data_IF_655718400680
#
_entry.id   IF_655718400680
#
_cell.length_a   1.000
_cell.length_b   1.000
_cell.length_c   1.000
_cell.angle_alpha   90.00
_cell.angle_beta   90.00
_cell.angle_gamma   90.00
#
_symmetry.space_group_name_H-M   'P 1'
#
loop_
_entity.id
_entity.type
_entity.pdbx_description
1 polymer ?
#
# COMPACT_ATOMS: atom_id res chain seq x y z
N UNK A 1 15.02 4.05 -14.24
CA UNK A 1 14.64 3.38 -12.69
C UNK A 1 13.38 3.95 -11.96
N UNK A 2 12.21 3.20 -12.26
CA UNK A 2 10.58 3.47 -11.93
C UNK A 2 11.02 3.35 -10.16
N UNK A 3 10.83 4.80 -9.80
CA UNK A 3 10.69 4.84 -8.62
C UNK A 3 9.20 4.37 -7.43
N UNK A 4 9.64 2.98 -7.73
CA UNK A 4 8.27 2.01 -6.89
C UNK A 4 7.60 2.38 -6.12
N UNK A 5 8.37 3.30 -5.14
CA UNK A 5 7.85 4.04 -3.86
C UNK A 5 6.91 5.15 -4.46
N UNK A 6 7.22 5.97 -5.26
CA UNK A 6 6.56 7.07 -5.47
C UNK A 6 5.22 6.68 -6.60
N UNK A 7 5.27 5.34 -7.25
CA UNK A 7 4.44 4.29 -7.87
C UNK A 7 3.14 4.10 -6.60
N UNK A 8 3.38 3.41 -5.35
CA UNK A 8 2.92 3.26 -4.54
C UNK A 8 2.14 4.02 -3.91
N UNK A 9 2.87 5.39 -3.59
CA UNK A 9 2.01 6.30 -2.93
C UNK A 9 0.95 7.12 -3.78
N UNK A 10 1.49 7.32 -5.07
CA UNK A 10 0.51 8.18 -6.48
C UNK A 10 -0.63 6.95 -6.27
N UNK A 11 -0.60 5.85 -6.36
CA UNK A 11 -1.53 4.97 -6.51
C UNK A 11 -2.69 4.87 -5.27
N UNK A 12 -1.93 5.10 -3.67
CA UNK A 12 -2.86 5.32 -2.70
C UNK A 12 -3.33 6.49 -3.02
N UNK A 13 -3.20 7.53 -3.59
CA UNK A 13 -3.57 8.99 -3.74
C UNK A 13 -4.63 9.17 -4.66
N UNK A 14 -4.40 8.10 -6.11
CA UNK A 14 -5.37 8.00 -6.65
C UNK A 14 -7.14 7.78 -6.10
N UNK A 15 -7.09 6.74 -5.09
CA UNK A 15 -8.09 6.68 -4.54
C UNK A 15 -8.73 7.49 -3.31
N UNK A 16 -10.01 8.03 -3.24
CA UNK A 16 -10.79 8.81 -2.65
C UNK A 16 -10.47 9.04 -0.95
N UNK A 17 -9.96 8.18 -0.78
CA UNK A 17 -9.77 7.32 0.83
C UNK A 17 -7.83 7.64 1.06
N UNK A 18 -7.28 7.87 -0.06
CA UNK A 18 -5.87 7.35 -0.55
C UNK A 18 -5.38 6.06 0.73
N UNK A 19 -6.29 5.43 -0.13
CA UNK A 19 -5.58 3.81 0.63
C UNK A 19 -5.25 3.25 -0.52
N UNK A 20 -3.97 2.24 -0.36
CA UNK A 20 -3.66 1.05 -1.46
C UNK A 20 -4.26 0.08 -0.55
N UNK A 21 -4.71 -1.11 -1.56
CA UNK A 21 -5.29 -2.46 -1.25
C UNK A 21 -4.32 -3.32 -2.02
N UNK A 22 -3.47 -4.30 -1.12
CA UNK A 22 -2.68 -5.43 -2.06
C UNK A 22 -3.38 -6.78 -1.45
N UNK A 23 -3.99 -7.52 -2.45
CA UNK A 23 -4.18 -8.99 -1.91
C UNK A 23 -2.75 -9.76 -1.79
N UNK A 24 -3.45 -10.82 -1.27
CA UNK A 24 -2.20 -11.80 -1.42
C UNK A 24 -2.52 -12.91 -2.09
N UNK A 25 -1.90 -13.71 -2.43
CA UNK A 25 -1.94 -15.12 -3.89
C UNK A 25 -3.04 -15.90 -2.73
N UNK A 26 -3.59 -16.39 -3.76
CA UNK A 26 -4.14 -18.19 -2.92
C UNK A 26 -3.00 -19.15 -2.42
N UNK A 27 -2.34 -18.87 -2.99
CA UNK A 27 -0.40 -19.50 -2.27
C UNK A 27 -0.38 -19.06 -1.21
N UNK A 28 -1.06 -17.94 -0.69
CA UNK A 28 -0.83 -17.10 0.60
C UNK A 28 0.85 -16.39 0.87
N UNK A 29 1.66 -16.47 -0.53
CA UNK A 29 2.50 -15.54 -1.05
C UNK A 29 1.80 -14.41 -1.26
N UNK A 30 3.01 -13.13 -0.02
CA UNK A 30 2.24 -11.49 -0.56
C UNK A 30 3.10 -11.23 -1.46
N UNK A 31 2.73 -10.27 -2.71
CA UNK A 31 3.41 -9.97 -3.79
C UNK A 31 4.87 -9.00 -3.31
N UNK A 32 5.46 -8.40 -4.36
CA UNK A 32 6.82 -8.02 -3.53
C UNK A 32 6.34 -6.45 -3.55
N UNK A 33 5.27 -5.86 -3.74
CA UNK A 33 4.43 -4.75 -3.04
C UNK A 33 4.58 -4.41 -1.68
N UNK A 34 3.98 -5.69 -1.21
CA UNK A 34 3.74 -5.84 0.23
C UNK A 34 5.20 -5.20 0.75
N UNK A 35 5.91 -6.05 0.52
CA UNK A 35 7.43 -5.68 1.30
C UNK A 35 7.73 -4.34 0.74
N UNK A 36 7.26 -3.32 0.50
CA UNK A 36 7.54 -2.31 -0.21
C UNK A 36 6.43 -1.45 0.76
N UNK A 37 4.92 -1.40 0.72
CA UNK A 37 4.37 -0.86 1.45
C UNK A 37 4.44 -0.86 3.13
N UNK A 38 5.37 -1.76 3.72
CA UNK A 38 5.73 -1.80 4.99
C UNK A 38 6.57 -1.38 5.24
N UNK A 39 7.66 -0.99 4.13
CA UNK A 39 8.60 0.06 4.16
C UNK A 39 8.72 1.21 3.97
N UNK A 40 7.62 1.84 3.27
CA UNK A 40 6.65 2.79 3.41
C UNK A 40 5.78 3.38 4.36
N UNK A 41 5.00 2.54 5.11
CA UNK A 41 4.69 2.41 7.14
C UNK A 41 5.97 2.05 7.61
N UNK A 42 7.05 1.74 7.59
CA UNK A 42 8.24 1.97 8.75
C UNK A 42 8.88 3.65 8.26
N UNK A 43 8.60 4.19 7.10
CA UNK A 43 8.96 5.37 7.26
C UNK A 43 8.00 6.51 7.52
N UNK A 44 6.66 6.24 7.67
CA UNK A 44 5.63 7.31 8.03
C UNK A 44 4.94 7.60 7.06
N UNK A 45 5.28 7.13 5.34
CA UNK A 45 4.50 8.01 4.40
C UNK A 45 2.99 6.88 4.47
N UNK A 46 2.62 5.78 5.05
CA UNK A 46 1.49 4.93 4.98
C UNK A 46 1.10 4.37 6.51
N UNK A 47 0.39 4.23 6.88
CA UNK A 47 -0.15 3.72 7.70
C UNK A 47 -1.21 2.35 7.56
N UNK A 48 -0.63 1.69 7.99
CA UNK A 48 -1.44 0.13 8.41
C UNK A 48 -3.06 0.17 8.68
N UNK A 49 -3.86 -0.03 8.13
CA UNK A 49 -5.17 -0.52 8.67
C UNK A 49 -5.91 -1.45 8.95
N UNK A 50 -5.01 -3.20 8.00
CA UNK A 50 -5.46 -4.37 8.92
C UNK A 50 -5.14 -5.07 7.20
N UNK A 51 -5.98 -6.41 7.83
CA UNK A 51 -6.24 -7.56 6.76
C UNK A 51 -7.61 -7.38 6.86
N UNK A 52 -8.30 -7.16 5.44
CA UNK A 52 -9.17 -7.70 5.33
C UNK A 52 -9.60 -9.14 4.43
N UNK A 53 -10.73 -9.88 4.60
CA UNK A 53 -10.79 -11.06 3.74
C UNK A 53 -11.11 -10.68 2.39
N UNK A 54 -10.46 -11.33 1.34
CA UNK A 54 -9.97 -10.89 0.06
C UNK A 54 -11.10 -11.55 -1.14
N UNK A 55 -11.39 -11.25 -2.28
CA UNK A 55 -12.49 -11.26 -3.07
C UNK A 55 -12.68 -13.32 -3.08
N UNK A 56 -11.60 -13.60 -2.76
CA UNK A 56 -11.23 -15.45 -3.12
C UNK A 56 -11.15 -16.08 -2.11
N UNK A 57 -11.97 -16.97 -1.67
CA UNK A 57 -12.13 -18.16 -0.08
C UNK A 57 -10.25 -18.32 -0.04
N UNK A 58 -9.55 -17.79 1.55
CA UNK A 58 -8.56 -18.08 1.67
C UNK A 58 -7.38 -17.01 1.14
N UNK A 59 -8.10 -16.21 0.65
CA UNK A 59 -7.25 -15.21 0.05
C UNK A 59 -7.58 -13.88 0.92
N UNK A 60 -6.68 -13.08 1.54
CA UNK A 60 -6.64 -11.61 2.11
C UNK A 60 -6.28 -10.38 1.92
N UNK A 61 -6.57 -9.03 1.96
CA UNK A 61 -6.08 -8.42 1.41
C UNK A 61 -5.73 -7.41 2.48
N UNK A 62 -4.41 -6.68 2.46
CA UNK A 62 -4.01 -6.02 3.32
C UNK A 62 -4.27 -4.57 2.93
N UNK A 63 -4.38 -3.59 3.74
CA UNK A 63 -4.77 -2.31 3.32
C UNK A 63 -3.84 -1.05 4.18
N UNK A 64 -3.19 -0.54 3.72
CA UNK A 64 -2.80 0.68 3.72
C UNK A 64 -3.45 2.31 3.39
N UNK A 65 -3.48 3.08 4.06
CA UNK A 65 -3.68 4.76 4.21
C UNK A 65 -2.53 5.67 4.01
N UNK A 66 -2.29 6.67 3.26
CA UNK A 66 -1.85 7.34 2.60
C UNK A 66 -1.41 8.38 3.95
N UNK A 67 -0.83 8.88 4.81
CA UNK A 67 -0.42 9.75 5.60
C UNK A 67 -0.08 11.55 5.48
N UNK A 68 -0.66 12.29 5.90
CA UNK A 68 -0.24 13.53 5.49
C UNK A 68 1.40 13.48 4.95
N UNK A 69 2.50 12.98 5.61
CA UNK A 69 3.82 12.74 5.22
C UNK A 69 4.37 11.98 3.55
N UNK A 70 3.62 11.12 3.30
CA UNK A 70 3.35 10.50 2.07
C UNK A 70 2.63 11.77 1.07
N UNK A 71 1.96 12.39 1.54
CA UNK A 71 1.26 13.42 0.46
C UNK A 71 2.19 14.40 0.41
N UNK A 72 3.12 14.65 1.46
CA UNK A 72 3.83 15.69 1.20
C UNK A 72 5.39 15.66 0.62
N UNK A 73 5.64 14.35 0.44
CA UNK A 73 6.41 13.09 -0.29
C UNK A 73 6.59 13.35 -1.56
N UNK A 74 5.25 12.92 -2.13
CA UNK A 74 4.11 12.76 -3.77
C UNK A 74 4.03 14.27 -3.90
N UNK A 75 4.19 15.30 -3.36
CA UNK A 75 3.77 16.97 -3.94
C UNK A 75 5.51 17.44 -3.89
N UNK A 76 6.45 17.17 -3.17
CA UNK A 76 7.69 17.80 -2.83
C UNK A 76 8.82 17.27 -4.29
N UNK A 77 8.54 16.51 -4.81
CA UNK A 77 9.13 15.84 -5.68
C UNK A 77 8.78 16.07 -7.11
#
# INVERSE_FOLDING_TARGET
MIDHRRRLLSRAALTAEGRITVQRAPDRAWPGDHSRLCALENDGHLLFLGEQPGLLPGSASAVWRLTAQGRETLRGA
#
